data_IF_601350993715
#
_entry.id   IF_601350993715
#
_cell.length_a   1.000
_cell.length_b   1.000
_cell.length_c   1.000
_cell.angle_alpha   90.00
_cell.angle_beta   90.00
_cell.angle_gamma   90.00
#
_symmetry.space_group_name_H-M   'P 1'
#
loop_
_entity.id
_entity.type
_entity.pdbx_description
1 polymer ?
#
# COMPACT_ATOMS: atom_id res chain seq x y z
N UNK A 1 27.32 8.82 2.38
CA UNK A 1 25.40 7.62 2.15
C UNK A 1 24.71 8.04 2.88
N UNK A 2 23.38 8.97 2.75
CA UNK A 2 22.15 9.39 3.33
C UNK A 2 21.86 7.61 3.50
N UNK A 3 20.92 7.82 4.84
CA UNK A 3 20.06 6.58 4.84
C UNK A 3 19.08 6.16 3.57
N UNK A 4 18.54 5.53 2.90
CA UNK A 4 17.83 5.04 2.03
C UNK A 4 16.02 5.66 3.22
N UNK A 5 15.30 6.07 2.72
CA UNK A 5 14.09 6.32 3.54
C UNK A 5 13.48 5.09 3.65
N UNK A 6 13.18 4.55 5.02
CA UNK A 6 12.09 3.69 5.49
C UNK A 6 11.28 3.44 5.02
N UNK A 7 10.86 2.27 4.68
CA UNK A 7 9.74 1.61 4.05
C UNK A 7 8.07 2.57 4.71
N UNK A 8 7.27 2.89 4.33
CA UNK A 8 5.87 3.81 5.01
C UNK A 8 5.31 2.04 4.47
N UNK A 9 5.15 1.67 6.42
CA UNK A 9 4.31 0.82 6.55
C UNK A 9 2.96 1.19 7.64
N UNK A 10 1.85 0.39 6.93
CA UNK A 10 0.45 0.95 7.65
C UNK A 10 0.04 1.97 7.13
N UNK A 11 -0.36 2.48 6.35
CA UNK A 11 -1.29 3.41 5.47
C UNK A 11 -2.76 2.80 5.80
N UNK A 12 -3.53 2.83 6.79
CA UNK A 12 -5.14 2.44 7.16
C UNK A 12 -6.12 3.12 7.06
N UNK A 13 -7.21 3.32 6.43
CA UNK A 13 -8.37 3.53 6.53
C UNK A 13 -9.41 2.65 6.02
N UNK A 14 -10.69 3.10 6.54
CA UNK A 14 -11.85 2.61 6.95
C UNK A 14 -13.13 3.39 5.56
N UNK A 15 -13.71 2.75 4.97
CA UNK A 15 -14.03 3.27 4.27
C UNK A 15 -15.54 2.52 4.36
N UNK A 16 -17.04 3.30 4.42
CA UNK A 16 -18.18 2.88 4.13
C UNK A 16 -18.91 2.79 2.71
N UNK A 17 -19.22 1.69 2.21
CA UNK A 17 -19.90 1.34 0.49
C UNK A 17 -20.74 0.77 0.43
N UNK A 18 -22.10 1.14 0.02
CA UNK A 18 -22.93 0.56 0.03
C UNK A 18 -23.51 -0.39 1.20
N UNK A 19 -23.57 0.42 2.39
CA UNK A 19 -24.32 -0.39 3.63
C UNK A 19 -22.89 -1.79 3.79
N UNK A 20 -21.42 -1.63 3.56
CA UNK A 20 -20.22 -2.69 3.82
C UNK A 20 -19.56 -1.40 4.58
N UNK A 21 -18.88 -1.90 5.60
CA UNK A 21 -17.87 -1.84 5.71
C UNK A 21 -16.26 -2.39 5.19
N UNK A 22 -15.46 -1.16 4.95
CA UNK A 22 -13.83 -2.10 4.10
C UNK A 22 -12.70 -1.68 4.98
N UNK A 23 -11.76 -1.83 4.79
CA UNK A 23 -10.64 -1.72 5.30
C UNK A 23 -9.86 -1.55 4.29
N UNK A 24 -8.99 -0.75 4.26
CA UNK A 24 -7.74 -0.44 3.15
C UNK A 24 -6.73 -0.67 3.95
N UNK A 25 -5.26 -0.97 3.10
CA UNK A 25 -4.41 -0.67 4.07
C UNK A 25 -3.15 -0.98 2.65
N UNK A 26 -2.40 0.38 3.04
CA UNK A 26 -1.50 0.68 1.84
C UNK A 26 -0.17 0.59 2.31
N UNK A 27 0.92 0.12 1.97
CA UNK A 27 2.03 -0.14 2.10
C UNK A 27 2.81 0.39 1.09
N UNK A 28 4.41 0.68 1.13
CA UNK A 28 5.36 1.07 0.46
C UNK A 28 6.43 0.01 0.96
N UNK A 29 6.84 -0.83 0.02
CA UNK A 29 7.92 -2.21 -0.36
C UNK A 29 9.49 -1.79 0.28
N UNK A 30 9.42 -0.29 -0.12
CA UNK A 30 10.33 0.74 -0.33
C UNK A 30 11.54 0.30 -1.56
N UNK A 31 12.75 1.19 -1.44
CA UNK A 31 13.39 1.45 -2.70
C UNK A 31 14.07 -0.06 -3.09
N UNK A 32 14.56 -0.78 -2.23
CA UNK A 32 14.89 -1.83 -2.68
C UNK A 32 13.72 -3.34 -3.35
N UNK A 33 12.43 -2.81 -3.36
CA UNK A 33 11.45 -3.60 -3.62
C UNK A 33 10.62 -2.52 -4.33
N UNK A 34 10.78 -1.64 -5.20
CA UNK A 34 9.82 -0.70 -5.25
C UNK A 34 8.74 -0.37 -5.74
N UNK A 35 7.64 -0.67 -5.25
CA UNK A 35 6.32 -1.17 -5.56
C UNK A 35 5.91 -0.38 -4.15
N UNK A 36 4.39 -0.13 -4.04
CA UNK A 36 3.41 0.36 -2.97
C UNK A 36 2.42 -0.99 -3.64
N UNK A 37 1.88 -1.14 -2.56
CA UNK A 37 0.93 -2.40 -2.37
C UNK A 37 -0.34 -1.40 -1.24
N UNK A 38 -1.77 -2.00 -2.03
CA UNK A 38 -2.83 -1.60 -1.79
C UNK A 38 -3.65 -2.67 -1.49
N UNK A 39 -4.02 -2.77 -0.44
CA UNK A 39 -5.10 -4.39 -0.08
C UNK A 39 -6.42 -3.91 0.38
N UNK A 40 -7.62 -4.41 -0.31
CA UNK A 40 -9.05 -3.90 0.52
C UNK A 40 -9.75 -5.10 1.20
N UNK A 41 -9.92 -5.21 2.47
CA UNK A 41 -10.15 -6.06 3.05
C UNK A 41 -11.52 -5.81 3.15
N UNK A 42 -12.48 -6.79 3.31
CA UNK A 42 -14.36 -7.38 3.64
C UNK A 42 -14.14 -8.32 4.48
N UNK A 43 -15.60 -8.44 5.21
CA UNK A 43 -16.02 -9.63 6.11
C UNK A 43 -15.15 -10.44 7.13
N UNK A 44 -14.09 -9.07 8.02
CA UNK A 44 -13.51 -9.17 8.85
C UNK A 44 -11.85 -9.92 8.53
N UNK A 45 -11.52 -9.46 7.57
CA UNK A 45 -10.42 -9.84 7.21
C UNK A 45 -10.01 -10.89 5.64
N UNK A 46 -11.05 -10.82 5.19
CA UNK A 46 -10.68 -11.65 3.77
C UNK A 46 -10.26 -10.20 2.70
N UNK A 47 -9.07 -10.25 1.96
CA UNK A 47 -8.97 -9.39 1.20
C UNK A 47 -9.81 -10.09 -0.30
N UNK A 48 -10.54 -8.35 -0.32
CA UNK A 48 -11.23 -8.26 -2.20
C UNK A 48 -10.62 -7.84 -3.51
N UNK A 49 -10.37 -7.34 -2.87
CA UNK A 49 -9.11 -6.57 -3.90
C UNK A 49 -7.17 -6.07 -3.55
N UNK A 50 -6.55 -5.92 -4.32
CA UNK A 50 -5.32 -5.62 -4.42
C UNK A 50 -4.68 -4.78 -5.56
N UNK A 51 -3.89 -3.66 -5.29
CA UNK A 51 -3.29 -2.94 -6.30
C UNK A 51 -2.11 -3.31 -6.00
N UNK A 52 -0.69 -3.20 -7.25
CA UNK A 52 0.29 -3.12 -6.91
C UNK A 52 0.75 -2.39 -7.56
N UNK A 53 1.73 -0.90 -7.29
CA UNK A 53 1.97 -0.24 -8.04
C UNK A 53 3.76 -0.37 -8.10
N UNK A 54 4.10 -0.65 -9.38
CA UNK A 54 5.77 0.09 -9.44
C UNK A 54 6.17 1.12 -9.32
N UNK A 55 7.20 1.81 -8.53
CA UNK A 55 7.88 3.60 -8.75
C UNK A 55 9.28 2.37 -9.42
N UNK A 56 9.50 1.93 -9.69
CA UNK A 56 10.99 1.24 -9.93
C UNK A 56 11.35 2.65 -11.18
N UNK A 57 10.69 3.04 -11.93
CA UNK A 57 11.11 4.25 -12.94
C UNK A 57 11.47 5.48 -12.06
N UNK A 58 11.26 6.05 -11.20
CA UNK A 58 11.08 7.50 -10.30
C UNK A 58 12.65 6.78 -9.61
N UNK A 59 13.09 5.73 -9.36
CA UNK A 59 14.78 5.47 -8.52
C UNK A 59 15.49 6.29 -9.15
N UNK A 60 16.50 6.82 -8.15
CA UNK A 60 17.32 7.67 -9.30
C UNK A 60 17.21 8.37 -10.48
N UNK A 61 16.33 9.26 -10.52
CA UNK A 61 15.66 10.12 -11.52
C UNK A 61 15.99 11.08 -10.95
N UNK A 62 16.56 12.08 -10.05
CA UNK A 62 16.96 12.83 -9.87
C UNK A 62 17.70 13.91 -10.59
#
# INVERSE_FOLDING_TARGET
MGASPSPLVGYNTNVRHKGKLYHIQTEDSGVKRPHVITQLFADGGRIVASEKTSYEEHIGSE
#
